data_IF_983747034859
#
_entry.id   IF_983747034859
#
_cell.length_a   1.000
_cell.length_b   1.000
_cell.length_c   1.000
_cell.angle_alpha   90.00
_cell.angle_beta   90.00
_cell.angle_gamma   90.00
#
_symmetry.space_group_name_H-M   'P 1'
#
loop_
_entity.id
_entity.type
_entity.pdbx_description
1 polymer ?
#
# COMPACT_ATOMS: atom_id res chain seq x y z
N UNK A 1 -9.91 -16.35 -44.38
CA UNK A 1 -9.40 -15.26 -44.20
C UNK A 1 -10.05 -15.44 -42.63
N UNK A 2 -9.22 -15.58 -41.42
CA UNK A 2 -10.16 -15.36 -40.21
C UNK A 2 -8.69 -14.39 -39.70
N UNK A 3 -9.76 -13.61 -38.72
CA UNK A 3 -9.64 -12.30 -38.01
C UNK A 3 -9.88 -13.39 -36.46
N UNK A 4 -9.01 -13.88 -35.63
CA UNK A 4 -8.94 -14.13 -34.43
C UNK A 4 -9.63 -13.08 -33.56
N UNK A 5 -10.26 -13.74 -32.77
CA UNK A 5 -11.25 -12.72 -31.55
C UNK A 5 -10.05 -12.38 -30.64
N UNK A 6 -10.25 -10.97 -30.58
CA UNK A 6 -9.33 -10.19 -29.75
C UNK A 6 -9.92 -10.84 -28.60
N UNK A 7 -9.02 -11.58 -27.63
CA UNK A 7 -9.83 -11.74 -26.48
C UNK A 7 -9.23 -10.82 -25.43
N UNK A 8 -9.80 -10.24 -24.56
CA UNK A 8 -8.97 -8.77 -23.84
C UNK A 8 -8.07 -9.77 -23.11
N UNK A 9 -6.81 -9.88 -23.01
CA UNK A 9 -5.24 -10.52 -22.54
C UNK A 9 -5.82 -10.89 -21.39
N UNK A 10 -5.61 -12.31 -20.66
CA UNK A 10 -6.01 -12.47 -19.36
C UNK A 10 -5.31 -12.59 -18.06
N UNK A 11 -4.00 -11.77 -18.64
CA UNK A 11 -3.74 -10.96 -17.68
C UNK A 11 -3.76 -9.86 -16.86
N UNK A 12 -4.44 -9.14 -18.13
CA UNK A 12 -4.61 -7.84 -17.40
C UNK A 12 -6.07 -7.50 -16.96
N UNK A 13 -6.78 -8.54 -16.79
CA UNK A 13 -7.76 -8.83 -16.16
C UNK A 13 -7.47 -9.14 -14.92
N UNK A 14 -6.55 -9.82 -14.18
CA UNK A 14 -5.80 -10.26 -12.88
C UNK A 14 -5.38 -9.05 -12.09
N UNK A 15 -4.37 -8.63 -13.36
CA UNK A 15 -3.68 -7.48 -12.69
C UNK A 15 -4.80 -6.15 -12.16
N UNK A 16 -5.90 -5.79 -12.92
CA UNK A 16 -6.74 -4.79 -12.55
C UNK A 16 -7.19 -5.43 -11.35
N UNK A 17 -8.18 -6.93 -10.97
CA UNK A 17 -8.27 -7.32 -9.81
C UNK A 17 -7.50 -7.38 -8.65
N UNK A 18 -5.93 -7.63 -8.78
CA UNK A 18 -5.09 -7.37 -7.88
C UNK A 18 -4.77 -6.22 -7.41
N UNK A 19 -4.78 -5.16 -8.17
CA UNK A 19 -4.18 -3.81 -7.62
C UNK A 19 -5.83 -3.02 -6.76
N UNK A 20 -7.16 -3.64 -7.28
CA UNK A 20 -8.22 -3.12 -6.97
C UNK A 20 -8.27 -4.10 -5.32
N UNK A 21 -7.61 -5.18 -5.00
CA UNK A 21 -7.87 -5.88 -4.00
C UNK A 21 -6.96 -5.20 -2.89
N UNK A 22 -5.52 -5.08 -3.73
CA UNK A 22 -4.64 -3.58 -2.87
C UNK A 22 -5.12 -2.56 -2.20
N UNK A 23 -5.51 -1.96 -3.00
CA UNK A 23 -6.36 -0.68 -2.61
C UNK A 23 -6.92 -1.26 -1.77
N UNK A 24 -7.86 -2.03 -1.62
CA UNK A 24 -8.62 -2.50 -0.69
C UNK A 24 -8.23 -3.14 0.97
N UNK A 25 -6.91 -3.69 0.70
CA UNK A 25 -6.19 -4.29 1.79
C UNK A 25 -5.69 -2.91 2.46
N UNK A 26 -4.67 -2.21 1.08
CA UNK A 26 -4.77 -1.06 2.66
C UNK A 26 -5.44 0.25 2.92
N UNK A 27 -6.89 -0.04 2.95
CA UNK A 27 -7.74 0.63 3.14
C UNK A 27 -7.65 -0.37 4.67
N UNK A 28 -8.16 -1.42 5.20
CA UNK A 28 -8.37 -1.89 6.02
C UNK A 28 -6.95 -1.98 6.96
N UNK A 29 -5.54 -1.67 6.42
CA UNK A 29 -4.81 -1.70 6.86
C UNK A 29 -4.74 -0.13 8.17
N UNK A 30 -5.14 0.88 7.11
CA UNK A 30 -5.41 2.24 7.88
C UNK A 30 -6.48 2.23 8.71
N UNK A 31 -7.86 1.39 8.91
CA UNK A 31 -8.85 1.35 9.69
C UNK A 31 -7.78 0.34 10.82
N UNK A 32 -7.26 -0.80 10.56
CA UNK A 32 -6.96 -1.54 11.74
C UNK A 32 -5.62 -0.51 12.77
N UNK A 33 -4.95 0.47 11.44
CA UNK A 33 -4.11 1.20 12.43
C UNK A 33 -5.08 2.14 13.42
N UNK A 34 -5.96 3.10 12.81
CA UNK A 34 -7.01 3.57 13.47
C UNK A 34 -7.46 3.19 14.68
N UNK A 35 -7.99 1.99 14.41
CA UNK A 35 -8.81 1.40 15.70
C UNK A 35 -8.19 0.74 16.67
N UNK A 36 -6.64 1.25 16.31
CA UNK A 36 -5.49 0.08 17.36
C UNK A 36 -5.78 -1.36 17.25
N UNK A 37 -6.40 -1.85 16.61
CA UNK A 37 -6.54 -3.06 16.21
C UNK A 37 -4.94 -4.03 15.37
N UNK A 38 -4.30 -2.73 14.61
CA UNK A 38 -3.33 -3.41 14.28
C UNK A 38 -2.39 -2.23 14.49
N UNK A 39 -0.82 -2.95 15.16
CA UNK A 39 0.24 -2.11 16.07
C UNK A 39 0.88 -1.17 14.56
N UNK A 40 1.47 -0.56 15.35
CA UNK A 40 2.91 0.33 14.09
C UNK A 40 3.59 -1.09 14.04
N UNK A 41 3.86 -1.61 14.31
CA UNK A 41 5.11 -2.76 14.12
C UNK A 41 4.08 -3.67 13.25
N UNK A 42 3.48 -4.31 13.08
CA UNK A 42 2.53 -4.57 12.53
C UNK A 42 1.76 -3.90 11.21
N UNK A 43 1.32 -2.64 10.97
CA UNK A 43 1.63 -1.96 10.22
C UNK A 43 2.53 -2.04 9.62
N UNK A 44 3.42 -1.67 9.93
CA UNK A 44 4.99 -1.97 9.11
C UNK A 44 5.20 -3.11 8.26
N UNK A 45 4.80 -4.16 8.32
CA UNK A 45 4.77 -5.68 8.31
C UNK A 45 3.86 -6.11 7.12
N UNK A 46 2.64 -5.62 7.62
CA UNK A 46 1.64 -5.05 6.21
C UNK A 46 1.95 -4.03 5.09
N UNK A 47 2.20 -3.10 5.41
CA UNK A 47 3.07 -2.36 4.28
C UNK A 47 4.08 -3.02 3.67
N UNK A 48 5.23 -3.49 4.11
CA UNK A 48 6.08 -4.31 3.40
C UNK A 48 5.68 -5.05 2.73
N UNK A 49 4.76 -6.16 2.63
CA UNK A 49 3.71 -7.14 1.81
C UNK A 49 3.08 -6.10 0.91
N UNK A 50 2.53 -5.11 0.83
CA UNK A 50 2.15 -4.37 0.10
C UNK A 50 2.97 -3.86 -0.86
N UNK A 51 4.07 -3.72 -0.58
CA UNK A 51 5.29 -2.43 -1.45
C UNK A 51 6.08 -4.15 -2.24
N UNK A 52 6.05 -5.16 -1.66
CA UNK A 52 6.36 -6.27 -2.91
C UNK A 52 5.07 -6.57 -3.51
N UNK A 53 3.84 -6.34 -3.36
CA UNK A 53 2.91 -6.43 -5.05
C UNK A 53 2.89 -5.67 -4.98
N UNK A 54 2.88 -4.60 -5.05
CA UNK A 54 3.19 -2.90 -5.94
C UNK A 54 4.67 -3.60 -7.07
N UNK A 55 5.78 -3.82 -5.79
CA UNK A 55 6.71 -4.04 -7.20
C UNK A 55 6.40 -5.56 -8.12
N UNK A 56 5.72 -6.48 -7.63
CA UNK A 56 5.92 -8.19 -8.82
C UNK A 56 4.45 -7.54 -9.92
N UNK A 57 3.73 -6.14 -9.10
CA UNK A 57 2.87 -6.23 -10.14
C UNK A 57 3.19 -5.28 -11.50
N UNK A 58 4.28 -3.91 -10.40
CA UNK A 58 5.32 -3.43 -12.02
C UNK A 58 6.41 -4.67 -12.94
N UNK A 59 6.48 -5.52 -12.51
CA UNK A 59 7.55 -6.42 -12.94
C UNK A 59 6.52 -7.00 -13.54
N UNK A 60 5.16 -7.18 -13.83
CA UNK A 60 4.69 -8.20 -14.39
C UNK A 60 3.81 -7.18 -15.52
N UNK A 61 4.54 -6.10 -15.59
CA UNK A 61 3.93 -5.23 -16.09
C UNK A 61 4.83 -4.71 -17.35
N UNK A 62 6.29 -4.70 -17.17
CA UNK A 62 7.27 -4.37 -17.95
C UNK A 62 7.64 -4.92 -18.97
N UNK A 63 7.51 -6.00 -19.43
CA UNK A 63 7.14 -6.17 -20.97
C UNK A 63 5.55 -6.42 -21.44
N UNK A 64 4.74 -5.90 -21.21
CA UNK A 64 3.57 -5.71 -21.61
C UNK A 64 2.84 -6.86 -21.72
N UNK A 65 3.37 -8.09 -21.54
CA UNK A 65 2.46 -9.17 -20.88
C UNK A 65 2.26 -9.81 -20.01
N UNK A 66 1.54 -10.94 -19.17
CA UNK A 66 1.63 -11.59 -18.43
C UNK A 66 1.67 -12.97 -18.48
N UNK A 67 3.02 -13.72 -17.80
CA UNK A 67 2.79 -15.19 -17.98
C UNK A 67 1.38 -15.54 -17.26
N UNK A 68 1.14 -17.03 -17.18
CA UNK A 68 0.41 -17.36 -16.25
C UNK A 68 1.24 -17.50 -14.93
N UNK A 69 2.67 -17.98 -14.99
CA UNK A 69 3.11 -18.11 -13.42
C UNK A 69 3.36 -16.99 -12.74
N UNK A 70 3.61 -15.57 -13.55
CA UNK A 70 3.25 -14.42 -13.03
C UNK A 70 1.86 -14.04 -12.16
N UNK A 71 1.16 -14.36 -13.07
CA UNK A 71 -0.30 -14.38 -12.32
C UNK A 71 -0.64 -15.18 -11.46
N UNK A 72 -0.21 -16.42 -11.42
CA UNK A 72 -0.31 -17.04 -9.91
C UNK A 72 0.46 -16.70 -9.03
N UNK A 73 1.87 -16.09 -8.62
CA UNK A 73 3.06 -14.96 -8.12
C UNK A 73 1.88 -14.26 -7.70
N UNK A 74 1.09 -13.01 -8.20
CA UNK A 74 0.42 -12.55 -8.11
C UNK A 74 -0.87 -12.37 -6.95
N UNK A 75 -1.03 -13.63 -7.83
CA UNK A 75 -2.41 -14.40 -6.88
C UNK A 75 -1.94 -14.59 -5.02
N UNK A 76 -1.11 -15.60 -5.29
CA UNK A 76 -0.30 -15.89 -4.50
C UNK A 76 0.09 -14.86 -3.32
N UNK A 77 0.98 -13.78 -3.28
CA UNK A 77 1.13 -12.31 -2.38
C UNK A 77 0.04 -11.77 -2.16
N UNK A 78 -1.40 -11.64 -3.47
CA UNK A 78 -2.09 -10.88 -2.50
C UNK A 78 -3.16 -12.14 -1.28
N UNK A 79 -2.73 -13.48 -1.92
CA UNK A 79 -3.18 -14.29 -0.70
C UNK A 79 -2.75 -14.50 0.51
N UNK A 80 -2.01 -13.79 0.64
CA UNK A 80 -0.82 -14.26 1.75
C UNK A 80 -0.57 -12.69 2.56
N UNK A 81 -0.70 -11.69 1.80
CA UNK A 81 -1.11 -10.31 2.40
C UNK A 81 -2.85 -10.23 3.00
N UNK A 82 -3.49 -10.61 2.39
CA UNK A 82 -5.21 -10.96 2.96
C UNK A 82 -4.69 -11.99 4.51
N UNK A 83 -4.50 -12.89 4.37
CA UNK A 83 -3.95 -13.90 5.69
C UNK A 83 -3.15 -12.67 6.76
N UNK A 84 -2.29 -12.49 6.41
CA UNK A 84 -1.61 -11.54 7.20
C UNK A 84 -2.09 -10.41 8.05
N UNK A 85 -2.91 -9.75 7.08
CA UNK A 85 -4.32 -8.83 7.47
C UNK A 85 -5.04 -9.16 8.15
N UNK A 86 -5.77 -10.01 8.16
CA UNK A 86 -7.03 -10.84 8.97
C UNK A 86 -5.93 -11.34 10.02
N UNK A 87 -4.21 -12.05 10.55
CA UNK A 87 -3.78 -12.62 11.40
C UNK A 87 -3.68 -11.40 12.03
N UNK A 88 -3.50 -9.92 11.82
CA UNK A 88 -2.98 -8.56 12.37
C UNK A 88 -3.97 -8.36 13.51
N UNK A 89 -5.24 -8.54 12.98
CA UNK A 89 -6.49 -7.92 13.38
C UNK A 89 -7.51 -9.28 14.55
N UNK A 90 -6.39 -10.69 14.43
CA UNK A 90 -7.03 -11.34 15.18
C UNK A 90 -6.01 -11.84 16.57
N UNK A 91 -4.82 -11.23 16.55
CA UNK A 91 -4.34 -10.85 17.59
C UNK A 91 -4.70 -10.63 18.65
N UNK A 92 -4.55 -10.90 19.82
CA UNK A 92 -4.68 -10.53 21.44
C UNK A 92 -4.03 -9.53 21.77
N UNK A 93 -2.93 -8.86 21.02
CA UNK A 93 -2.20 -7.67 21.50
C UNK A 93 -2.43 -6.00 20.42
N UNK A 94 -3.92 -5.73 21.73
CA UNK A 94 -4.05 -4.29 21.34
C UNK A 94 -3.16 -3.94 21.75
N UNK A 95 -2.45 -3.16 20.88
CA UNK A 95 -1.81 -1.98 21.67
C UNK A 95 -2.62 -0.49 22.18
N UNK A 96 -3.09 -0.83 23.74
CA UNK A 96 -3.61 0.57 24.16
C UNK A 96 -2.78 1.91 24.24
N UNK A 97 -1.35 2.03 23.70
CA UNK A 97 -0.53 3.25 23.49
C UNK A 97 -1.06 3.80 21.77
N UNK A 98 -2.00 3.43 20.66
CA UNK A 98 -2.32 3.52 19.74
C UNK A 98 -3.19 4.63 20.22
N UNK A 99 -3.84 5.11 21.79
CA UNK A 99 -4.49 5.91 21.39
C UNK A 99 -4.45 7.36 22.20
N UNK A 100 -2.63 7.21 22.23
CA UNK A 100 -2.37 8.11 22.98
C UNK A 100 -0.91 8.62 22.29
N UNK A 101 -0.48 7.71 21.16
CA UNK A 101 0.32 7.94 20.20
C UNK A 101 -0.34 9.19 19.28
N UNK A 102 0.25 10.53 18.90
CA UNK A 102 0.28 11.69 18.02
C UNK A 102 0.52 11.36 16.81
N UNK A 103 1.12 10.13 16.13
CA UNK A 103 1.41 9.54 15.14
C UNK A 103 0.06 8.87 14.30
N UNK A 104 -1.03 8.12 15.02
CA UNK A 104 -1.63 7.03 14.79
C UNK A 104 -2.12 8.12 13.55
N UNK A 105 -3.06 9.11 13.77
CA UNK A 105 -3.53 10.16 12.48
C UNK A 105 -3.13 10.69 11.81
N UNK A 106 -1.57 10.78 11.59
CA UNK A 106 -1.06 11.43 10.01
C UNK A 106 -1.22 9.94 9.03
N UNK A 107 -0.40 8.98 9.83
CA UNK A 107 0.05 7.40 8.78
C UNK A 107 -1.80 7.00 8.51
N UNK A 108 -2.41 7.45 9.11
CA UNK A 108 -3.63 6.75 8.82
C UNK A 108 -4.18 7.43 7.61
N UNK A 109 -4.40 9.03 7.72
CA UNK A 109 -4.59 10.07 6.35
C UNK A 109 -3.68 9.55 5.33
N UNK A 110 -2.71 8.97 5.83
CA UNK A 110 -1.63 8.68 4.40
C UNK A 110 -1.84 7.42 3.76
N UNK A 111 -2.09 6.14 4.31
CA UNK A 111 -2.60 5.26 4.33
C UNK A 111 -3.77 4.83 3.69
N UNK A 112 -4.61 5.46 4.01
CA UNK A 112 -6.23 5.48 3.44
C UNK A 112 -5.81 6.73 2.10
N UNK A 113 -4.93 7.46 1.96
CA UNK A 113 -5.19 8.13 0.49
C UNK A 113 -4.21 7.52 -0.24
N UNK A 114 -3.24 6.91 -0.21
CA UNK A 114 -2.44 5.99 -0.72
C UNK A 114 -3.57 4.83 -1.57
N UNK A 115 -4.61 4.20 -0.50
CA UNK A 115 -5.33 3.41 -0.74
C UNK A 115 -6.69 3.25 -1.36
N UNK A 116 -7.04 5.39 -1.31
CA UNK A 116 -7.88 5.52 -2.14
C UNK A 116 -7.35 5.73 -3.53
N UNK A 117 -6.37 6.28 -3.89
CA UNK A 117 -5.99 6.81 -5.16
C UNK A 117 -5.61 5.48 -6.17
N UNK A 118 -5.40 4.36 -5.60
CA UNK A 118 -5.35 2.62 -6.20
C UNK A 118 -6.39 2.50 -6.65
N UNK A 119 -7.32 2.43 -5.95
CA UNK A 119 -8.66 2.02 -5.57
C UNK A 119 -9.50 2.89 -7.37
N UNK A 120 -9.32 4.43 -7.05
CA UNK A 120 -9.65 4.93 -8.42
C UNK A 120 -8.97 5.13 -9.25
N UNK A 121 -7.73 4.42 -9.35
CA UNK A 121 -6.64 4.02 -10.42
C UNK A 121 -5.66 5.57 -10.60
N UNK A 122 -5.68 6.05 -9.75
CA UNK A 122 -4.90 7.60 -9.78
C UNK A 122 -3.58 7.38 -9.46
N UNK A 123 -3.14 6.39 -8.70
CA UNK A 123 -1.70 6.10 -8.08
C UNK A 123 -1.92 4.77 -8.75
N UNK A 124 -0.64 4.58 -10.10
CA UNK A 124 -0.07 3.29 -10.16
C UNK A 124 0.59 2.55 -9.60
N UNK A 125 1.18 1.25 -9.43
CA UNK A 125 1.44 0.63 -8.66
C UNK A 125 3.21 0.92 -8.71
N UNK A 126 4.03 1.46 -9.50
CA UNK A 126 5.13 1.69 -9.40
C UNK A 126 5.55 3.08 -8.33
N UNK A 127 3.97 4.21 -8.40
CA UNK A 127 3.99 5.10 -7.35
C UNK A 127 3.35 4.76 -6.11
N UNK A 128 2.34 3.44 -6.13
CA UNK A 128 1.92 2.79 -4.95
C UNK A 128 3.33 2.06 -3.56
N UNK A 129 4.53 1.68 -4.91
CA UNK A 129 5.59 1.21 -4.51
C UNK A 129 6.67 2.23 -3.45
N UNK A 130 6.53 3.60 -4.52
CA UNK A 130 7.61 4.59 -3.80
C UNK A 130 6.86 5.36 -2.41
N UNK A 131 5.94 5.49 -2.56
CA UNK A 131 5.02 5.82 -1.43
C UNK A 131 4.79 4.90 -0.38
N UNK A 132 4.46 3.31 -0.47
CA UNK A 132 4.77 2.81 0.63
C UNK A 132 6.05 2.83 1.01
N UNK A 133 7.07 2.86 0.23
CA UNK A 133 8.53 3.00 0.90
C UNK A 133 8.60 3.97 1.82
N UNK A 134 8.36 5.26 1.78
CA UNK A 134 8.42 6.31 2.14
C UNK A 134 7.66 6.27 3.63
N UNK A 135 6.15 5.55 3.24
CA UNK A 135 5.74 5.15 4.71
C UNK A 135 6.56 3.96 5.91
N UNK A 136 6.74 2.88 5.31
CA UNK A 136 7.81 2.29 6.26
C UNK A 136 9.23 2.81 6.63
N UNK A 137 9.76 4.05 5.77
CA UNK A 137 10.89 4.44 6.27
C UNK A 137 10.44 5.10 7.73
N UNK A 138 9.40 6.08 7.09
CA UNK A 138 8.89 6.79 8.62
C UNK A 138 8.63 6.07 9.68
N UNK A 139 7.86 5.08 9.27
CA UNK A 139 8.04 3.54 10.75
C UNK A 139 8.89 3.27 11.31
N UNK A 140 10.18 3.03 10.83
CA UNK A 140 11.29 2.69 10.70
C UNK A 140 12.04 3.65 11.72
N UNK A 141 11.99 4.58 11.15
CA UNK A 141 12.77 6.36 11.60
C UNK A 141 12.07 6.45 13.32
N UNK A 142 10.59 6.48 13.15
CA UNK A 142 9.53 6.44 14.34
C UNK A 142 9.81 5.29 15.44
N UNK A 143 10.24 4.20 15.22
CA UNK A 143 10.96 3.48 16.14
C UNK A 143 12.23 3.57 17.20
N UNK A 144 12.99 4.30 15.97
CA UNK A 144 14.74 4.59 16.56
C UNK A 144 14.02 5.75 17.25
N UNK A 145 14.02 7.17 17.04
CA UNK A 145 13.61 7.78 17.28
C UNK A 145 13.29 8.08 18.81
N UNK A 146 14.15 9.06 19.65
CA UNK A 146 14.01 9.36 20.94
C UNK A 146 14.46 10.84 21.71
N UNK A 147 14.65 11.76 20.10
CA UNK A 147 14.69 13.12 20.98
C UNK A 147 13.44 14.21 20.21
N UNK A 148 13.48 14.96 21.01
CA UNK A 148 12.58 16.09 20.24
C UNK A 148 12.98 16.49 19.31
N UNK A 149 14.08 16.93 18.61
CA UNK A 149 14.49 17.10 17.14
C UNK A 149 14.23 16.02 16.31
N UNK A 150 14.24 14.95 16.51
CA UNK A 150 13.85 13.60 15.87
C UNK A 150 12.46 13.94 15.48
N UNK A 151 11.94 14.24 16.36
CA UNK A 151 10.43 14.51 16.14
C UNK A 151 9.60 15.40 15.11
N UNK A 152 10.19 16.89 15.50
CA UNK A 152 9.91 17.86 14.55
C UNK A 152 10.63 17.23 13.14
N UNK A 153 11.24 16.92 13.13
CA UNK A 153 11.69 16.55 11.37
C UNK A 153 11.04 15.13 10.98
N UNK A 154 10.56 14.45 12.02
CA UNK A 154 8.95 13.64 11.56
C UNK A 154 7.65 14.12 11.06
N UNK A 155 7.60 15.19 11.71
CA UNK A 155 6.18 16.04 11.36
C UNK A 155 6.36 16.82 9.74
N UNK A 156 7.61 17.20 9.80
CA UNK A 156 7.83 17.67 8.50
C UNK A 156 8.28 16.59 7.39
N UNK A 157 8.56 15.65 7.73
CA UNK A 157 8.81 14.29 6.75
C UNK A 157 7.38 13.89 6.61
N UNK A 158 5.95 13.60 7.71
CA UNK A 158 4.88 13.58 7.25
C UNK A 158 4.17 14.57 6.49
N UNK A 159 4.55 15.46 6.08
CA UNK A 159 4.27 16.71 5.65
C UNK A 159 4.30 16.61 4.09
N UNK A 160 6.00 16.41 3.74
CA UNK A 160 6.25 16.16 2.81
C UNK A 160 5.77 15.00 1.53
N UNK A 161 5.33 13.44 2.75
CA UNK A 161 4.62 12.27 2.02
C UNK A 161 3.38 12.75 1.86
N UNK A 162 2.59 13.51 2.39
CA UNK A 162 1.79 14.14 2.23
C UNK A 162 1.23 15.02 0.91
N UNK A 163 2.77 15.82 0.45
CA UNK A 163 2.68 16.75 -0.60
C UNK A 163 2.69 15.42 -1.78
N UNK A 164 3.75 14.61 -1.57
CA UNK A 164 4.34 13.02 -2.51
C UNK A 164 2.84 12.75 -2.93
N UNK A 165 1.52 12.00 -2.35
CA UNK A 165 0.79 11.39 -2.29
C UNK A 165 -0.51 12.38 -3.19
N UNK A 166 -0.31 13.39 -2.68
CA UNK A 166 -0.90 14.63 -3.65
C UNK A 166 -0.54 14.48 -5.25
N UNK A 167 0.30 15.11 -4.97
CA UNK A 167 1.50 14.90 -6.59
C UNK A 167 1.38 13.26 -7.40
N UNK A 168 1.52 12.35 -6.84
CA UNK A 168 0.96 11.04 -7.46
C UNK A 168 -0.36 10.96 -8.75
N UNK A 169 -1.26 11.92 -7.18
CA UNK A 169 -3.32 11.51 -7.73
C UNK A 169 -3.41 12.37 -8.74
N UNK A 170 -2.56 13.81 -8.60
CA UNK A 170 -2.63 14.80 -9.44
C UNK A 170 -2.07 14.80 -11.15
N UNK A 171 -0.82 13.97 -10.98
CA UNK A 171 -0.05 13.48 -12.24
C UNK A 171 -0.93 11.93 -13.07
N UNK A 172 -1.53 12.00 -12.38
CA UNK A 172 -2.61 10.48 -13.51
C UNK A 172 -3.43 11.13 -14.09
N UNK A 173 -4.19 12.29 -13.38
CA UNK A 173 -5.12 12.68 -13.68
C UNK A 173 -4.86 14.28 -14.72
N UNK A 174 -3.85 14.25 -15.16
CA UNK A 174 -3.35 15.14 -16.15
C UNK A 174 -2.54 14.44 -17.57
N UNK A 175 -2.91 13.04 -17.47
CA UNK A 175 -2.48 12.35 -18.69
C UNK A 175 -3.93 11.20 -18.62
N UNK A 176 -5.23 11.69 -18.86
CA UNK A 176 -6.25 10.86 -18.53
C UNK A 176 -7.01 11.66 -19.88
#
# INVERSE_FOLDING_TARGET
MAIPPSIGKPGLATLVRTTQEQGKMMGKIAEGVKSGAVTPKEAKKLLEGQQKLSASVESALADGEISADEELGLLAQSQDNHKNIKAAYENTTQDTFASESVSAPGQVRQIGAIAEGIRQGTIDPREAQKLLEGQIALLKARAESTTPEDLAFMDMSEELQGLEIELAKLRNLTVG
#
